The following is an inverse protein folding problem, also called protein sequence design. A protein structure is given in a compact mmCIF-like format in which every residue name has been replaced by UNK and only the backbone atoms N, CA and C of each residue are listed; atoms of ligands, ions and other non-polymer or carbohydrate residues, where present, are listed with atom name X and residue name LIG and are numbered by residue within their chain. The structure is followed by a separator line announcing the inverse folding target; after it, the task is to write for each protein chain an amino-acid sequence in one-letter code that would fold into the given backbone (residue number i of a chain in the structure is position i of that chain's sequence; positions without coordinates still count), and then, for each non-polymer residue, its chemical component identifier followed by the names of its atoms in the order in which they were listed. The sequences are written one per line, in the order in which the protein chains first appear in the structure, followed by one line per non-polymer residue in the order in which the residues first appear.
data_IF_392220382940
#
_entry.id   IF_392220382940
#
_cell.length_a   1.000
_cell.length_b   1.000
_cell.length_c   1.000
_cell.angle_alpha   90.00
_cell.angle_beta   90.00
_cell.angle_gamma   90.00
#
_symmetry.space_group_name_H-M   'P 1'
#
loop_
_entity.id
_entity.type
_entity.pdbx_description
1 polymer ?
#
# COMPACT_ATOMS: atom_id res chain seq x y z
N UNK A 1 -10.88 -14.73 16.41
CA UNK A 1 -10.55 -13.30 16.20
C UNK A 1 -10.56 -13.49 17.65
N UNK A 2 -9.58 -12.17 17.72
CA UNK A 2 -9.56 -12.07 19.88
C UNK A 2 -9.80 -9.98 19.70
N UNK A 3 -10.49 -10.22 20.84
CA UNK A 3 -11.34 -8.84 21.19
C UNK A 3 -10.16 -8.10 21.77
N UNK A 4 -10.00 -6.90 21.34
CA UNK A 4 -8.81 -5.53 21.83
C UNK A 4 -9.65 -4.28 21.62
N UNK A 5 -9.49 -3.66 23.02
CA UNK A 5 -9.32 -2.50 23.21
C UNK A 5 -8.61 -1.17 22.76
N UNK A 6 -9.08 -0.24 21.68
CA UNK A 6 -8.12 0.24 21.57
C UNK A 6 -8.62 2.08 21.75
N UNK A 7 -8.22 2.91 21.84
CA UNK A 7 -8.77 4.61 21.91
C UNK A 7 -8.86 5.11 20.46
N UNK A 8 -9.40 6.12 20.57
CA UNK A 8 -9.66 6.29 19.40
C UNK A 8 -10.60 7.81 19.60
N UNK A 9 -9.77 9.10 18.61
CA UNK A 9 -10.61 9.96 18.77
C UNK A 9 -11.99 10.10 18.26
N UNK A 10 -12.79 10.74 19.05
CA UNK A 10 -14.09 11.09 18.77
C UNK A 10 -14.81 11.39 17.29
N UNK A 11 -14.29 12.49 17.02
CA UNK A 11 -14.47 12.66 15.47
C UNK A 11 -14.57 11.44 14.37
N UNK A 12 -12.81 10.72 14.82
CA UNK A 12 -12.70 9.49 13.55
C UNK A 12 -14.30 8.41 14.56
N UNK A 13 -14.43 8.18 15.31
CA UNK A 13 -15.36 7.07 15.57
C UNK A 13 -16.73 7.58 14.70
N UNK A 14 -16.71 8.70 15.11
CA UNK A 14 -18.42 9.41 14.12
C UNK A 14 -17.94 8.88 12.79
N UNK A 15 -17.01 9.12 11.84
CA UNK A 15 -16.57 9.27 10.21
C UNK A 15 -17.03 7.42 10.50
N UNK A 16 -15.97 6.52 10.62
CA UNK A 16 -15.96 5.75 11.26
C UNK A 16 -17.86 5.02 11.22
N UNK A 17 -18.25 5.59 12.02
CA UNK A 17 -19.99 5.19 11.96
C UNK A 17 -20.74 5.60 11.05
N UNK A 18 -20.73 6.55 10.48
CA UNK A 18 -21.06 7.14 9.19
C UNK A 18 -20.89 6.53 7.76
N UNK A 19 -19.78 5.96 7.84
CA UNK A 19 -19.84 4.94 6.98
C UNK A 19 -19.71 3.41 6.96
N UNK A 20 -19.68 3.01 8.00
CA UNK A 20 -20.41 1.97 8.05
C UNK A 20 -21.96 1.81 7.93
N UNK A 21 -22.60 2.84 8.30
CA UNK A 21 -23.85 2.76 8.10
C UNK A 21 -24.25 2.90 6.30
N UNK A 22 -23.26 3.65 5.74
CA UNK A 22 -23.41 4.18 4.47
C UNK A 22 -22.92 2.78 3.34
N UNK A 23 -22.18 1.83 3.87
CA UNK A 23 -21.82 0.45 3.38
C UNK A 23 -22.39 -1.05 3.65
N UNK A 24 -23.14 -0.58 5.11
CA UNK A 24 -23.99 -1.52 5.71
C UNK A 24 -22.64 -2.79 6.31
N UNK A 25 -21.79 -2.22 6.67
CA UNK A 25 -20.71 -2.62 7.29
C UNK A 25 -20.88 -2.37 8.89
N UNK A 26 -20.49 -3.83 9.90
CA UNK A 26 -20.42 -3.62 11.22
C UNK A 26 -18.60 -2.55 11.24
N UNK A 27 -18.53 -1.76 12.15
CA UNK A 27 -17.16 -1.16 12.94
C UNK A 27 -16.24 -2.18 12.78
N UNK A 28 -16.12 -3.49 13.75
CA UNK A 28 -15.08 -4.17 13.72
C UNK A 28 -14.53 -4.67 11.79
N UNK A 29 -15.81 -4.95 11.21
CA UNK A 29 -15.40 -5.56 9.91
C UNK A 29 -14.86 -4.19 8.88
N UNK A 30 -15.20 -2.64 8.85
CA UNK A 30 -14.36 -1.52 8.59
C UNK A 30 -12.72 -1.30 9.12
N UNK A 31 -13.18 -1.33 10.70
CA UNK A 31 -11.59 -1.34 10.88
C UNK A 31 -10.30 -2.08 10.64
N UNK A 32 -10.92 -3.97 10.58
CA UNK A 32 -9.68 -4.66 9.98
C UNK A 32 -9.81 -4.13 8.61
N UNK A 33 -10.66 -4.44 7.78
CA UNK A 33 -10.25 -3.77 6.74
C UNK A 33 -9.34 -2.23 6.32
N UNK A 34 -9.46 -1.58 7.02
CA UNK A 34 -9.00 -0.24 6.57
C UNK A 34 -7.55 -0.39 7.61
N UNK A 35 -7.31 -1.42 8.57
CA UNK A 35 -5.74 -1.98 9.34
C UNK A 35 -5.19 -2.92 8.08
N UNK A 36 -5.70 -3.68 7.71
CA UNK A 36 -4.96 -4.44 6.44
C UNK A 36 -4.71 -3.93 5.66
N UNK A 37 -5.55 -2.79 5.24
CA UNK A 37 -4.88 -2.07 4.12
C UNK A 37 -3.77 -0.49 4.09
N UNK A 38 -4.04 -0.48 5.75
CA UNK A 38 -3.07 0.45 6.20
C UNK A 38 -1.60 -0.18 6.02
N UNK A 39 -1.70 -1.34 7.18
CA UNK A 39 -0.07 -2.43 6.99
C UNK A 39 0.30 -2.69 6.14
N UNK A 40 -0.27 -2.95 4.83
CA UNK A 40 -0.20 -3.03 3.09
C UNK A 40 0.63 -2.47 2.88
N UNK A 41 0.05 -0.66 2.77
CA UNK A 41 0.50 0.49 1.97
C UNK A 41 1.84 0.59 3.05
N UNK A 42 2.39 -0.25 4.00
CA UNK A 42 2.93 0.40 5.41
C UNK A 42 4.15 -0.27 4.46
N UNK A 43 4.54 -1.91 4.10
CA UNK A 43 4.51 -2.77 3.57
C UNK A 43 5.36 -2.21 2.19
N UNK A 44 4.45 -2.18 0.96
CA UNK A 44 5.01 -1.36 0.10
C UNK A 44 5.94 -0.23 0.08
N UNK A 45 5.53 0.77 1.14
CA UNK A 45 5.89 2.06 1.45
C UNK A 45 7.30 1.65 1.98
N UNK A 46 7.85 0.77 2.28
CA UNK A 46 9.08 0.41 3.03
C UNK A 46 9.97 -0.06 1.79
N UNK A 47 8.92 -0.79 1.45
CA UNK A 47 9.94 -1.42 -0.14
C UNK A 47 10.61 -0.62 -0.76
N UNK A 48 9.48 0.27 -1.24
CA UNK A 48 10.01 1.63 -1.91
C UNK A 48 10.85 2.42 -1.83
N UNK A 49 11.42 2.47 -0.22
CA UNK A 49 12.43 3.50 0.34
C UNK A 49 13.55 2.15 0.39
N UNK A 50 13.32 1.27 -0.04
CA UNK A 50 14.52 0.43 0.30
C UNK A 50 14.69 0.33 -1.07
N UNK A 51 14.12 -0.02 -2.04
CA UNK A 51 14.36 0.23 -3.51
C UNK A 51 15.34 1.28 -4.06
N UNK A 52 14.33 2.47 -3.44
CA UNK A 52 15.43 4.06 -3.77
C UNK A 52 17.00 4.04 -3.30
N UNK A 53 17.02 3.73 -2.23
CA UNK A 53 18.20 3.50 -1.06
C UNK A 53 19.38 2.92 -2.22
N UNK A 54 18.60 1.54 -3.09
CA UNK A 54 18.92 0.80 -3.84
C UNK A 54 20.05 1.54 -4.55
N UNK A 55 18.99 2.07 -5.30
CA UNK A 55 19.55 2.63 -6.50
C UNK A 55 20.27 4.11 -6.27
N UNK A 56 19.76 4.51 -5.41
CA UNK A 56 20.66 6.17 -5.01
C UNK A 56 22.08 5.41 -4.34
N UNK A 57 22.25 4.26 -3.67
CA UNK A 57 23.49 3.62 -3.54
C UNK A 57 24.26 3.53 -4.52
N UNK A 58 24.02 2.05 -5.28
CA UNK A 58 24.24 1.77 -6.91
C UNK A 58 23.38 2.39 -7.88
N UNK A 59 23.76 3.44 -8.55
CA UNK A 59 23.48 3.85 -9.58
C UNK A 59 23.12 3.28 -10.80
N UNK A 60 22.13 2.37 -11.58
CA UNK A 60 21.92 2.13 -12.90
C UNK A 60 23.36 1.77 -13.71
N UNK A 61 23.92 1.12 -14.08
CA UNK A 61 24.91 1.11 -14.89
C UNK A 61 24.31 1.60 -16.53
N UNK A 62 24.59 1.77 -17.33
CA UNK A 62 24.04 2.12 -18.45
C UNK A 62 23.81 1.02 -19.13
N UNK A 63 24.18 -0.07 -18.82
CA UNK A 63 24.16 -1.42 -19.41
C UNK A 63 23.33 -2.52 -18.98
N UNK A 64 22.64 -2.04 -17.45
CA UNK A 64 22.19 -3.09 -16.85
C UNK A 64 20.31 -3.50 -17.34
N UNK A 65 20.22 -2.26 -18.07
CA UNK A 65 18.62 -2.64 -18.89
C UNK A 65 18.91 -3.13 -20.03
N UNK A 66 20.12 -2.84 -21.04
CA UNK A 66 20.89 -3.18 -22.53
C UNK A 66 20.12 -4.42 -22.81
N UNK A 67 19.55 -5.24 -22.27
CA UNK A 67 19.20 -6.46 -22.79
C UNK A 67 18.10 -6.56 -23.11
N UNK A 68 17.24 -5.65 -22.65
CA UNK A 68 15.95 -5.81 -22.66
C UNK A 68 15.39 -4.65 -24.19
N UNK A 69 16.56 -3.96 -24.31
CA UNK A 69 16.47 -3.22 -25.78
C UNK A 69 16.20 -4.15 -26.86
N UNK A 70 17.15 -5.08 -26.69
CA UNK A 70 16.89 -5.89 -27.93
C UNK A 70 15.87 -7.15 -27.98
N UNK A 71 15.62 -6.82 -27.29
CA UNK A 71 14.24 -7.97 -26.70
C UNK A 71 13.00 -7.19 -27.21
N UNK A 72 12.68 -5.85 -27.32
CA UNK A 72 11.42 -4.94 -27.93
C UNK A 72 10.64 -5.90 -29.14
N UNK A 73 10.15 -6.29 -29.40
CA UNK A 73 9.41 -6.42 -30.46
C UNK A 73 8.03 -5.75 -30.23
N UNK A 74 7.46 -4.86 -30.57
CA UNK A 74 6.25 -4.14 -30.57
C UNK A 74 5.11 -4.56 -31.45
N UNK A 75 5.50 -4.55 -32.41
CA UNK A 75 4.71 -5.01 -33.51
C UNK A 75 5.03 -3.92 -34.81
N UNK A 76 4.50 -3.72 -35.54
CA UNK A 76 4.33 -2.72 -36.41
C UNK A 76 3.26 -1.93 -36.09
N UNK A 77 3.04 -0.42 -36.15
CA UNK A 77 1.77 0.43 -35.71
C UNK A 77 0.92 0.43 -36.50
#
# INVERSE_FOLDING_TARGET
MKVVQMTLDEDLVRLVDDVCKLTNQSRSAFTRDALRAAIARCRIAEQEQQHRQGYERHPVAADEFAVWETEQDWGDS
#
